data_IF_076130237784
#
_entry.id   IF_076130237784
#
_cell.length_a   1.000
_cell.length_b   1.000
_cell.length_c   1.000
_cell.angle_alpha   90.00
_cell.angle_beta   90.00
_cell.angle_gamma   90.00
#
_symmetry.space_group_name_H-M   'P 1'
#
loop_
_entity.id
_entity.type
_entity.pdbx_description
1 polymer ?
#
# COMPACT_ATOMS: atom_id res chain seq x y z
N UNK A 1 -15.64 -0.56 -8.25
CA UNK A 1 -14.43 -0.12 -9.35
C UNK A 1 -14.32 0.58 -9.23
N UNK A 2 -12.81 1.09 -8.99
CA UNK A 2 -12.48 2.39 -8.64
C UNK A 2 -12.42 3.32 -10.42
N UNK A 3 -13.45 4.54 -10.12
CA UNK A 3 -13.60 5.63 -11.10
C UNK A 3 -12.47 6.60 -11.15
N UNK A 4 -11.71 6.32 -12.29
CA UNK A 4 -10.75 7.49 -12.69
C UNK A 4 -11.61 8.49 -13.42
N UNK A 5 -11.52 9.81 -13.01
CA UNK A 5 -11.64 11.19 -13.85
C UNK A 5 -10.44 11.99 -14.37
N UNK A 6 -10.21 12.29 -15.41
CA UNK A 6 -9.55 13.59 -15.55
C UNK A 6 -10.18 14.53 -15.49
N UNK A 7 -9.65 15.47 -15.23
CA UNK A 7 -10.76 16.77 -14.54
C UNK A 7 -10.06 17.63 -15.58
N UNK A 8 -8.80 17.87 -15.95
CA UNK A 8 -7.59 18.42 -16.64
C UNK A 8 -6.54 17.90 -17.41
N UNK A 9 -5.76 18.74 -17.99
CA UNK A 9 -4.74 17.80 -18.25
C UNK A 9 -3.73 17.66 -16.94
N UNK A 10 -3.51 17.98 -15.80
CA UNK A 10 -3.16 18.31 -14.94
C UNK A 10 -3.74 17.98 -13.41
N UNK A 11 -4.84 17.29 -13.16
CA UNK A 11 -5.89 17.46 -12.12
C UNK A 11 -6.33 15.95 -12.38
N UNK A 12 -6.51 14.61 -11.80
CA UNK A 12 -7.30 13.34 -11.36
C UNK A 12 -8.11 13.76 -10.21
N UNK A 13 -9.41 12.97 -10.86
CA UNK A 13 -10.35 12.49 -9.53
C UNK A 13 -10.31 10.85 -9.27
N UNK A 14 -9.96 10.66 -8.25
CA UNK A 14 -10.33 9.53 -8.28
C UNK A 14 -11.69 8.95 -7.11
N UNK A 15 -12.49 8.33 -7.61
CA UNK A 15 -14.15 7.86 -6.90
C UNK A 15 -13.64 6.75 -6.85
N UNK A 16 -13.64 5.86 -5.28
CA UNK A 16 -13.24 4.52 -4.48
C UNK A 16 -14.44 4.21 -3.52
N UNK A 17 -15.09 2.89 -4.31
CA UNK A 17 -16.29 2.32 -3.05
C UNK A 17 -15.61 1.42 -2.38
N UNK A 18 -16.58 0.34 -1.31
CA UNK A 18 -16.35 -0.09 -0.84
C UNK A 18 -15.06 -1.54 -1.14
N UNK A 19 -16.09 -1.48 -2.42
CA UNK A 19 -15.39 -2.87 -3.16
C UNK A 19 -13.63 -2.73 -3.85
N UNK A 20 -13.65 -1.80 -4.11
CA UNK A 20 -12.04 -1.14 -3.90
C UNK A 20 -11.33 -1.57 -3.08
N UNK A 21 -11.54 -1.53 -1.86
CA UNK A 21 -11.08 -1.71 -0.90
C UNK A 21 -10.93 -3.71 -0.44
N UNK A 22 -11.79 -3.91 -0.89
CA UNK A 22 -12.12 -5.55 -0.72
C UNK A 22 -10.96 -5.86 -1.94
N UNK A 23 -10.87 -4.96 -2.65
CA UNK A 23 -9.86 -5.46 -3.65
C UNK A 23 -8.57 -5.69 -3.27
N UNK A 24 -8.00 -4.42 -2.65
CA UNK A 24 -7.01 -4.07 -2.03
C UNK A 24 -6.36 -5.03 -1.71
N UNK A 25 -7.59 -5.47 -0.39
CA UNK A 25 -6.88 -6.11 0.76
C UNK A 25 -6.55 -7.41 -0.44
N UNK A 26 -7.34 -8.23 -0.98
CA UNK A 26 -7.29 -9.51 -1.56
C UNK A 26 -5.71 -9.54 -2.39
N UNK A 27 -5.53 -8.43 -2.86
CA UNK A 27 -4.19 -8.06 -3.51
C UNK A 27 -3.44 -8.44 -3.07
N UNK A 28 -3.14 -7.25 -1.55
CA UNK A 28 -2.56 -7.17 -0.32
C UNK A 28 -2.29 -8.27 0.10
N UNK A 29 -3.16 -10.04 0.26
CA UNK A 29 -2.95 -10.50 0.85
C UNK A 29 -2.53 -12.02 -0.26
N UNK A 30 -2.96 -11.82 -1.18
CA UNK A 30 -2.40 -13.02 -2.54
C UNK A 30 -1.19 -12.66 -3.14
N UNK A 31 -0.47 -11.13 -2.41
CA UNK A 31 0.94 -10.58 -2.67
C UNK A 31 1.48 -10.18 -1.99
N UNK A 32 1.40 -11.05 -0.64
CA UNK A 32 1.68 -9.66 0.50
C UNK A 32 2.86 -9.94 1.14
N UNK A 33 4.16 -10.29 0.45
CA UNK A 33 5.19 -10.35 0.75
C UNK A 33 6.08 -8.93 -0.08
N UNK A 34 5.18 -9.12 -1.37
CA UNK A 34 5.87 -7.68 -2.07
C UNK A 34 5.14 -6.40 -2.04
N UNK A 35 4.16 -6.42 -0.68
CA UNK A 35 3.06 -5.58 -0.14
C UNK A 35 3.77 -5.31 1.21
N UNK A 36 4.50 -6.01 1.99
CA UNK A 36 4.25 -6.43 3.63
C UNK A 36 4.73 -5.47 4.21
N UNK A 37 5.60 -4.32 3.61
CA UNK A 37 6.12 -2.97 3.96
C UNK A 37 4.70 -2.23 3.81
N UNK A 38 4.00 -1.74 2.89
CA UNK A 38 2.88 -1.31 2.52
C UNK A 38 1.62 -1.64 3.99
N UNK A 39 1.34 -2.23 3.97
CA UNK A 39 0.58 -3.50 5.04
C UNK A 39 0.91 -2.67 6.42
N UNK A 40 2.50 -3.00 6.31
CA UNK A 40 2.71 -2.25 8.01
C UNK A 40 2.45 -0.78 8.34
N UNK A 41 3.04 0.00 6.88
CA UNK A 41 2.59 1.56 7.21
C UNK A 41 1.33 1.98 6.94
N UNK A 42 0.27 1.41 6.09
CA UNK A 42 -1.07 1.56 6.19
C UNK A 42 -1.67 1.23 7.58
N UNK A 43 -1.59 -0.12 8.30
CA UNK A 43 -2.12 -0.38 9.65
C UNK A 43 -1.75 0.85 10.66
N UNK A 44 -0.31 1.21 10.54
CA UNK A 44 0.45 1.96 11.94
C UNK A 44 0.13 3.68 11.24
N UNK A 45 0.00 3.88 9.93
CA UNK A 45 -0.39 5.47 10.14
C UNK A 45 -1.56 5.82 10.01
N UNK A 46 -2.87 4.98 9.17
CA UNK A 46 -4.47 5.18 9.40
C UNK A 46 -4.42 5.49 10.86
N UNK A 47 -4.27 5.35 11.86
CA UNK A 47 -4.89 5.34 12.76
C UNK A 47 -4.77 7.00 13.45
N UNK A 48 -3.10 7.57 13.23
CA UNK A 48 -2.63 8.85 12.88
C UNK A 48 -3.58 9.97 12.69
N UNK A 49 -4.10 9.63 11.55
CA UNK A 49 -4.93 10.16 9.92
C UNK A 49 -5.92 10.55 10.81
N UNK A 50 -6.29 9.53 11.71
CA UNK A 50 -8.27 9.41 11.84
C UNK A 50 -8.54 8.71 10.54
N UNK A 51 -7.94 7.83 10.45
CA UNK A 51 -8.18 6.57 9.59
C UNK A 51 -8.59 7.32 7.84
N UNK A 52 -9.31 8.39 8.01
CA UNK A 52 -9.82 9.23 6.53
C UNK A 52 -8.98 9.86 5.69
N UNK A 53 -8.10 10.62 6.56
CA UNK A 53 -7.11 11.55 5.75
C UNK A 53 -5.79 11.38 5.78
N UNK A 54 -6.23 9.69 5.53
CA UNK A 54 -4.58 9.04 5.28
C UNK A 54 -4.12 9.25 3.44
N UNK A 55 -2.89 9.59 3.68
CA UNK A 55 -2.19 10.05 2.33
C UNK A 55 -1.42 8.67 2.04
N UNK A 56 -1.59 7.87 0.98
CA UNK A 56 -1.27 6.72 0.50
C UNK A 56 0.33 7.06 -0.09
N UNK A 57 0.44 8.33 -0.52
CA UNK A 57 1.74 8.81 -1.03
C UNK A 57 2.86 9.67 -0.13
N UNK A 58 1.85 9.95 1.12
CA UNK A 58 3.44 10.58 2.14
C UNK A 58 4.49 9.48 2.56
N UNK A 59 4.03 8.38 2.43
CA UNK A 59 4.66 7.23 3.00
C UNK A 59 5.34 6.35 2.27
N UNK A 60 5.44 6.44 0.89
CA UNK A 60 5.69 5.00 0.00
C UNK A 60 4.98 3.72 0.32
N UNK A 61 3.73 4.28 0.52
CA UNK A 61 2.49 3.28 0.49
C UNK A 61 1.74 2.99 -0.31
N UNK A 62 2.33 4.04 -1.76
CA UNK A 62 1.61 3.91 -3.16
C UNK A 62 1.05 3.14 -3.97
N UNK A 63 2.21 1.74 -3.61
CA UNK A 63 2.08 0.62 -4.64
C UNK A 63 0.94 -0.14 -4.66
N UNK A 64 0.21 -0.84 -3.61
CA UNK A 64 -0.72 -1.06 -3.69
C UNK A 64 -1.91 -0.47 -4.18
N UNK A 65 -2.19 0.72 -3.69
CA UNK A 65 -3.16 1.79 -4.42
C UNK A 65 -2.92 1.62 -6.06
N UNK A 66 -2.03 2.47 -6.30
CA UNK A 66 -1.35 2.20 -8.03
C UNK A 66 -1.83 0.96 -8.65
N UNK A 67 -1.30 -0.37 -8.13
CA UNK A 67 -1.74 -1.44 -8.64
C UNK A 67 -3.24 -1.27 -8.70
N UNK A 68 -4.17 -1.68 -7.88
CA UNK A 68 -5.60 -1.25 -8.48
C UNK A 68 -6.43 -0.57 -9.06
N UNK A 69 -5.28 1.08 -9.12
CA UNK A 69 -6.08 1.42 -10.10
C UNK A 69 -5.67 1.55 -11.76
N UNK A 70 -4.52 0.55 -11.46
CA UNK A 70 -3.91 0.40 -12.87
C UNK A 70 -3.09 1.37 -13.79
N UNK A 71 -2.86 2.30 -12.77
CA UNK A 71 -2.22 3.49 -13.13
C UNK A 71 -1.49 4.06 -12.50
N UNK A 72 -0.39 5.20 -12.38
CA UNK A 72 0.65 6.04 -12.00
C UNK A 72 -0.29 7.38 -11.32
N UNK A 73 -0.84 7.91 -11.01
CA UNK A 73 -0.91 9.13 -10.37
C UNK A 73 -0.06 10.15 -10.38
N UNK A 74 0.91 9.96 -10.04
CA UNK A 74 1.94 10.94 -10.26
C UNK A 74 2.42 11.56 -11.21
N UNK A 75 2.02 10.73 -12.19
CA UNK A 75 1.68 11.57 -14.12
C UNK A 75 1.07 12.42 -13.66
N UNK A 76 0.17 13.16 -13.09
CA UNK A 76 -0.47 14.43 -12.58
C UNK A 76 -0.10 15.41 -11.64
N UNK A 77 0.01 16.36 -11.64
CA UNK A 77 0.13 17.56 -11.14
C UNK A 77 -0.45 17.94 -9.50
N UNK A 78 -1.65 16.79 -9.45
CA UNK A 78 -3.00 16.85 -8.42
C UNK A 78 -3.61 15.96 -9.02
N UNK A 79 -3.94 15.29 -7.54
CA UNK A 79 -5.34 14.79 -7.43
C UNK A 79 -6.39 14.39 -5.88
N UNK A 80 -7.44 14.26 -5.98
CA UNK A 80 -8.34 14.36 -5.54
C UNK A 80 -8.84 12.82 -4.99
N UNK A 81 -9.09 12.13 -4.03
CA UNK A 81 -9.64 10.69 -3.65
C UNK A 81 -10.80 11.51 -2.60
N UNK A 82 -11.71 10.79 -3.48
CA UNK A 82 -13.55 10.40 -2.94
C UNK A 82 -13.69 9.22 -2.94
N UNK A 83 -13.49 8.69 -1.46
CA UNK A 83 -13.79 7.90 -0.86
C UNK A 83 -14.76 7.84 0.37
N UNK A 84 -15.84 6.68 0.54
CA UNK A 84 -16.41 7.06 1.80
C UNK A 84 -16.25 5.92 3.01
N UNK A 85 -16.23 6.55 4.11
CA UNK A 85 -15.19 6.11 5.89
C UNK A 85 -15.83 4.50 5.42
N UNK A 86 -16.46 4.07 4.86
CA UNK A 86 -16.62 2.50 4.80
C UNK A 86 -15.02 1.62 3.91
N UNK A 87 -14.95 2.73 3.24
CA UNK A 87 -13.30 2.48 2.22
C UNK A 87 -12.62 2.06 3.28
N UNK A 88 -12.38 3.43 4.00
CA UNK A 88 -11.11 3.32 4.97
C UNK A 88 -11.05 2.28 5.73
N UNK A 89 -12.21 2.15 6.66
CA UNK A 89 -12.38 1.20 7.89
C UNK A 89 -12.66 -0.38 7.47
N UNK A 90 -12.93 -0.67 6.21
CA UNK A 90 -12.31 -1.52 5.24
C UNK A 90 -11.25 -1.99 5.13
N UNK A 91 -10.50 -1.14 4.51
CA UNK A 91 -9.08 -1.05 4.27
C UNK A 91 -8.41 -1.47 5.60
N UNK A 92 -8.84 -0.23 6.09
CA UNK A 92 -7.39 -0.79 7.68
C UNK A 92 -8.15 -2.27 8.38
N UNK A 93 -8.93 -2.53 8.42
CA UNK A 93 -9.35 -3.54 8.93
C UNK A 93 -8.86 -4.90 8.60
N UNK A 94 -8.64 -5.04 7.19
CA UNK A 94 -8.13 -5.84 5.79
C UNK A 94 -6.12 -5.83 6.53
N UNK A 95 -5.91 -4.50 6.56
CA UNK A 95 -4.53 -4.48 7.18
C UNK A 95 -4.12 -5.17 8.43
N UNK A 96 -5.08 -4.74 9.10
CA UNK A 96 -4.87 -4.99 10.83
C UNK A 96 -4.37 -6.93 10.45
N UNK A 97 -5.66 -7.26 9.49
CA UNK A 97 -5.68 -8.92 9.72
C UNK A 97 -4.07 -9.42 9.17
N UNK A 98 -3.74 -8.63 8.24
CA UNK A 98 -2.39 -8.76 7.59
C UNK A 98 -0.77 -8.59 8.31
N UNK A 99 -1.31 -7.69 9.43
CA UNK A 99 -0.02 -7.10 9.92
C UNK A 99 0.57 -8.04 10.49
N UNK A 100 0.66 -8.99 11.44
CA UNK A 100 1.64 -9.80 11.85
C UNK A 100 2.76 -10.53 11.22
N UNK A 101 1.84 -11.01 10.38
CA UNK A 101 2.63 -12.07 9.55
C UNK A 101 3.14 -10.84 8.39
N UNK A 102 2.88 -9.82 8.13
CA UNK A 102 3.64 -8.71 7.66
C UNK A 102 4.80 -8.72 8.09
N UNK A 103 5.07 -8.59 9.39
CA UNK A 103 6.32 -7.62 9.99
C UNK A 103 7.00 -9.22 9.86
N UNK A 104 6.58 -10.43 10.03
CA UNK A 104 7.60 -12.06 9.81
C UNK A 104 8.46 -11.95 8.60
N UNK A 105 7.56 -11.82 7.50
CA UNK A 105 7.92 -11.35 6.01
C UNK A 105 8.94 -10.62 5.95
N UNK A 106 8.93 -9.26 6.60
CA UNK A 106 10.08 -8.61 6.27
C UNK A 106 11.39 -8.94 7.09
N UNK A 107 10.85 -9.19 8.26
CA UNK A 107 11.69 -9.32 9.28
C UNK A 107 13.13 -11.04 8.60
N UNK A 108 12.39 -11.73 8.21
CA UNK A 108 12.72 -12.88 7.13
C UNK A 108 13.56 -12.71 6.07
N UNK A 109 13.02 -11.63 4.77
CA UNK A 109 13.71 -11.00 3.80
C UNK A 109 15.17 -10.30 5.04
N UNK A 110 15.12 -9.17 5.62
CA UNK A 110 16.05 -8.81 5.96
C UNK A 110 17.38 -9.78 6.45
N UNK A 111 16.85 -10.79 6.95
CA UNK A 111 17.68 -11.85 7.69
C UNK A 111 18.26 -12.92 6.32
N UNK A 112 17.64 -13.04 5.20
CA UNK A 112 18.16 -14.09 4.11
C UNK A 112 19.07 -12.96 3.47
N UNK A 113 19.29 -11.44 3.27
CA UNK A 113 19.70 -10.37 2.84
C UNK A 113 21.08 -10.78 3.21
N UNK A 114 21.25 -10.20 4.70
CA UNK A 114 22.36 -10.54 5.73
C UNK A 114 23.16 -11.71 5.45
N UNK A 115 22.59 -12.72 5.67
CA UNK A 115 23.36 -14.30 5.62
C UNK A 115 24.31 -14.07 4.08
N UNK A 116 23.12 -13.44 3.03
CA UNK A 116 23.69 -13.70 1.46
C UNK A 116 24.82 -12.31 1.55
N UNK A 117 25.49 -11.08 1.98
CA UNK A 117 26.04 -10.39 2.18
C UNK A 117 27.44 -11.23 2.97
N UNK A 118 27.33 -11.69 4.13
CA UNK A 118 28.17 -12.53 4.77
C UNK A 118 28.91 -13.43 4.23
N UNK A 119 28.46 -14.17 3.46
CA UNK A 119 29.09 -15.71 2.64
C UNK A 119 29.66 -14.80 1.67
N UNK A 120 29.57 -14.17 0.60
CA UNK A 120 30.65 -13.05 -0.34
C UNK A 120 31.89 -12.60 0.12
N UNK A 121 31.95 -12.01 1.35
CA UNK A 121 32.72 -11.51 1.99
C UNK A 121 33.95 -12.10 2.20
N UNK A 122 33.40 -13.86 2.47
CA UNK A 122 34.67 -15.33 3.02
C UNK A 122 35.08 -15.84 2.18
N UNK A 123 34.91 -15.33 0.83
CA UNK A 123 35.70 -16.03 -0.48
C UNK A 123 36.88 -15.78 -0.75
N UNK A 124 37.18 -14.49 -0.43
CA UNK A 124 38.12 -13.85 -0.97
C UNK A 124 39.61 -13.92 0.29
N UNK A 125 39.01 -14.72 1.77
CA UNK A 125 40.21 -14.35 2.40
C UNK A 125 41.47 -15.63 2.33
#
# INVERSE_FOLDING_TARGET
MAHVEIMNETTLRLTLGLEDAVSMIRIAQREQATYAQEIITIYEKMPVFEFTHFCFYAYDSARLFERVLEMDPKTYLSFSLDAPDAFFYALYGGMAALYESSIELVQQTNAATAVSTETDVNVHA
#
